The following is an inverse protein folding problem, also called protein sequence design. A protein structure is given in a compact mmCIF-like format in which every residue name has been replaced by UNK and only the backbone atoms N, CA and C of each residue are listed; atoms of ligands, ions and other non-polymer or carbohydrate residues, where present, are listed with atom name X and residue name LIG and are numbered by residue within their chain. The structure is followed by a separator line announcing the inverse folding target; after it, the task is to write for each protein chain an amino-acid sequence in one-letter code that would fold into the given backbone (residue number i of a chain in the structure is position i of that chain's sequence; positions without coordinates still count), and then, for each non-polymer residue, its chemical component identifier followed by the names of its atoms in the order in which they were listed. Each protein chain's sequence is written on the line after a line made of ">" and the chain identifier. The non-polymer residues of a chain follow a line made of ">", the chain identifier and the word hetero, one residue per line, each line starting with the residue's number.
data_IF_744346015020
#
_entry.id   IF_744346015020
#
_cell.length_a   1.000
_cell.length_b   1.000
_cell.length_c   1.000
_cell.angle_alpha   90.00
_cell.angle_beta   90.00
_cell.angle_gamma   90.00
#
_symmetry.space_group_name_H-M   'P 1'
#
loop_
_entity.id
_entity.type
_entity.pdbx_description
1 polymer ?
#
# COMPACT_ATOMS: atom_id res chain seq x y z
N UNK A 1 1.87 -37.63 74.97
CA UNK A 1 1.78 -36.23 75.26
C UNK A 1 3.08 -35.96 73.89
N UNK A 2 3.02 -35.05 72.95
CA UNK A 2 4.03 -34.73 71.92
C UNK A 2 4.05 -35.63 70.58
N UNK A 3 3.83 -35.42 69.14
CA UNK A 3 3.20 -35.50 68.27
C UNK A 3 4.83 -34.60 67.30
N UNK A 4 5.28 -35.87 66.64
CA UNK A 4 6.06 -35.21 65.49
C UNK A 4 6.73 -35.99 63.68
N UNK A 5 5.53 -35.59 63.38
CA UNK A 5 5.74 -36.66 62.08
C UNK A 5 6.72 -35.40 61.05
N UNK A 6 7.86 -36.48 60.90
CA UNK A 6 9.00 -36.38 59.94
C UNK A 6 8.56 -37.08 58.40
N UNK A 7 8.58 -36.38 57.74
CA UNK A 7 8.08 -36.06 56.34
C UNK A 7 9.55 -37.19 55.76
N UNK A 8 8.95 -38.31 54.81
CA UNK A 8 9.42 -39.19 54.40
C UNK A 8 10.62 -38.34 52.45
N UNK A 9 11.52 -38.89 53.00
CA UNK A 9 12.68 -38.33 51.88
C UNK A 9 13.31 -39.31 50.88
N UNK A 10 12.85 -39.01 49.77
CA UNK A 10 13.48 -38.78 48.41
C UNK A 10 14.21 -40.45 48.15
N UNK A 11 12.82 -40.78 47.54
CA UNK A 11 13.46 -41.90 45.91
C UNK A 11 12.81 -41.38 45.25
N UNK A 12 12.86 -41.44 44.17
CA UNK A 12 13.93 -41.80 43.32
C UNK A 12 13.88 -41.69 41.45
N UNK A 13 14.75 -41.97 40.91
CA UNK A 13 14.43 -42.22 39.47
C UNK A 13 15.40 -40.88 38.58
N UNK A 14 15.86 -41.21 38.32
CA UNK A 14 15.86 -40.53 36.59
C UNK A 14 15.30 -41.40 35.34
N UNK A 15 15.07 -39.92 34.63
CA UNK A 15 14.66 -40.92 32.91
C UNK A 15 14.70 -39.09 32.21
N UNK A 16 15.21 -38.67 31.50
CA UNK A 16 15.01 -37.63 30.95
C UNK A 16 13.92 -37.66 29.63
N UNK A 17 13.17 -36.35 29.65
CA UNK A 17 13.27 -35.63 28.45
C UNK A 17 13.83 -34.21 28.59
N UNK A 18 14.74 -34.63 27.45
CA UNK A 18 15.30 -33.13 26.98
C UNK A 18 13.96 -32.34 26.54
N UNK A 19 13.64 -31.17 27.26
CA UNK A 19 12.41 -30.63 26.94
C UNK A 19 13.53 -29.57 25.71
N UNK A 20 13.01 -30.26 24.14
CA UNK A 20 13.73 -29.91 23.26
C UNK A 20 12.76 -28.34 23.44
N UNK A 21 13.35 -27.24 23.21
CA UNK A 21 13.01 -25.81 22.53
C UNK A 21 12.57 -26.03 21.39
N UNK A 22 11.46 -26.46 21.28
CA UNK A 22 10.32 -26.50 19.96
C UNK A 22 10.32 -25.01 20.07
N UNK A 23 11.75 -23.97 19.89
CA UNK A 23 11.63 -22.59 18.69
C UNK A 23 11.09 -22.54 17.94
N UNK A 24 9.38 -22.78 17.88
CA UNK A 24 8.79 -23.03 16.51
C UNK A 24 9.31 -21.47 16.11
N UNK A 25 10.13 -21.22 15.54
CA UNK A 25 10.77 -20.06 14.71
C UNK A 25 9.66 -19.55 13.66
N UNK A 26 8.76 -18.74 13.13
CA UNK A 26 7.56 -18.38 12.38
C UNK A 26 9.07 -17.81 11.31
N UNK A 27 8.84 -18.82 10.48
CA UNK A 27 9.23 -18.59 8.73
C UNK A 27 8.40 -17.08 8.36
N UNK A 28 9.04 -15.99 8.65
CA UNK A 28 8.64 -15.01 8.23
C UNK A 28 9.15 -15.35 6.11
N UNK A 29 7.62 -15.35 6.14
CA UNK A 29 7.40 -15.49 4.40
C UNK A 29 8.26 -13.90 4.13
N UNK A 30 8.75 -13.41 3.46
CA UNK A 30 9.58 -12.08 2.83
C UNK A 30 8.60 -12.15 1.63
N UNK A 31 7.47 -11.25 1.88
CA UNK A 31 6.96 -10.72 0.54
C UNK A 31 7.70 -9.51 -0.47
N UNK A 32 7.89 -10.32 -1.43
CA UNK A 32 8.72 -9.53 -2.41
C UNK A 32 7.70 -8.68 -3.05
N UNK A 33 8.43 -7.28 -2.39
CA UNK A 33 7.48 -6.43 -3.25
C UNK A 33 7.98 -5.83 -3.91
N UNK A 34 7.01 -6.14 -5.54
CA UNK A 34 7.25 -5.85 -6.73
C UNK A 34 7.34 -4.29 -6.63
N UNK A 35 8.56 -3.64 -7.73
CA UNK A 35 8.65 -2.74 -8.12
C UNK A 35 6.89 -1.86 -8.91
N UNK A 36 6.94 -0.68 -8.19
CA UNK A 36 5.57 -0.05 -8.40
C UNK A 36 5.90 1.04 -9.95
N UNK A 37 4.84 1.04 -10.69
CA UNK A 37 4.71 2.09 -11.99
C UNK A 37 3.32 2.50 -11.29
N UNK A 38 3.13 4.08 -11.99
CA UNK A 38 1.76 4.96 -12.10
C UNK A 38 1.97 5.29 -13.24
N UNK A 39 0.35 4.62 -13.66
CA UNK A 39 -0.52 4.53 -14.78
C UNK A 39 -1.38 5.50 -14.65
N UNK A 40 -1.92 5.56 -15.79
CA UNK A 40 -3.23 6.93 -16.20
C UNK A 40 -3.82 5.92 -17.76
N UNK A 41 -5.32 6.60 -17.66
CA UNK A 41 -5.40 6.36 -19.16
C UNK A 41 -4.66 6.77 -20.09
N UNK A 42 -5.41 6.39 -21.25
CA UNK A 42 -4.27 7.21 -22.40
C UNK A 42 -5.45 7.96 -22.93
N UNK A 43 -6.67 8.38 -22.34
CA UNK A 43 -6.72 10.19 -22.73
C UNK A 43 -5.89 11.23 -22.25
N UNK A 44 -5.27 10.77 -21.61
CA UNK A 44 -4.13 11.83 -20.77
C UNK A 44 -3.07 12.24 -21.75
N UNK A 45 -2.84 13.25 -22.80
CA UNK A 45 -1.82 13.78 -23.15
C UNK A 45 -0.50 14.42 -22.03
N UNK A 46 -0.11 13.23 -21.52
CA UNK A 46 1.16 13.68 -20.77
C UNK A 46 2.07 12.32 -20.43
N UNK A 47 2.79 12.74 -20.47
CA UNK A 47 3.88 11.19 -20.61
C UNK A 47 4.98 11.24 -18.72
N UNK A 48 5.14 12.34 -18.67
CA UNK A 48 5.82 12.97 -17.00
C UNK A 48 5.04 13.79 -15.78
N UNK A 49 5.38 13.33 -14.59
CA UNK A 49 4.53 13.80 -13.75
C UNK A 49 5.52 14.37 -12.54
N UNK A 50 6.27 15.43 -11.68
CA UNK A 50 6.86 15.60 -10.94
C UNK A 50 6.33 14.27 -9.55
N UNK A 51 7.42 14.10 -9.23
CA UNK A 51 6.60 13.47 -7.47
C UNK A 51 6.27 14.44 -6.72
N UNK A 52 6.45 15.82 -6.41
CA UNK A 52 5.42 16.92 -5.67
C UNK A 52 4.50 16.56 -6.31
N UNK A 53 4.07 16.72 -7.94
CA UNK A 53 2.49 16.62 -8.45
C UNK A 53 2.04 15.20 -8.13
N UNK A 54 2.31 14.16 -8.16
CA UNK A 54 1.78 13.16 -7.69
C UNK A 54 1.36 13.22 -6.57
N UNK A 55 2.02 13.42 -5.24
CA UNK A 55 1.59 13.74 -4.16
C UNK A 55 0.16 14.27 -4.09
N UNK A 56 0.13 15.83 -5.06
CA UNK A 56 -0.29 16.53 -4.82
C UNK A 56 -1.82 16.36 -5.47
N UNK A 57 -2.02 15.57 -6.29
CA UNK A 57 -2.56 14.36 -6.79
C UNK A 57 -3.31 13.33 -6.07
N UNK A 58 -2.76 12.59 -5.43
CA UNK A 58 -2.98 11.11 -4.67
C UNK A 58 -3.43 11.90 -3.00
N UNK A 59 -3.28 13.46 -2.62
CA UNK A 59 -3.39 13.84 -1.39
C UNK A 59 -4.92 15.07 -2.14
N UNK A 60 -5.38 14.54 -2.96
CA UNK A 60 -6.59 15.16 -4.03
C UNK A 60 -6.35 16.87 -3.72
N UNK A 61 -5.50 17.29 -3.80
CA UNK A 61 -5.05 18.93 -3.77
C UNK A 61 -5.16 19.62 -5.37
N UNK A 62 -4.52 18.86 -5.91
CA UNK A 62 -4.94 18.58 -7.50
C UNK A 62 -5.80 17.65 -7.84
N UNK A 63 -6.85 18.49 -8.67
CA UNK A 63 -8.32 17.48 -8.95
C UNK A 63 -8.59 17.88 -10.57
N UNK A 64 -7.34 18.72 -11.01
CA UNK A 64 -7.83 18.67 -12.51
C UNK A 64 -6.39 18.61 -13.59
N UNK A 65 -6.28 17.87 -14.45
CA UNK A 65 -5.02 17.73 -15.56
C UNK A 65 -4.65 19.41 -15.83
N UNK A 66 -3.78 19.80 -16.36
CA UNK A 66 -3.61 21.03 -17.01
C UNK A 66 -4.12 20.54 -18.61
N UNK A 67 -4.89 19.80 -18.85
CA UNK A 67 -5.77 20.15 -19.97
C UNK A 67 -7.29 20.42 -19.38
N UNK A 68 -7.51 20.69 -18.31
CA UNK A 68 -8.75 20.93 -17.49
C UNK A 68 -9.57 19.61 -17.31
N UNK A 69 -9.09 18.48 -17.72
CA UNK A 69 -9.86 17.38 -17.31
C UNK A 69 -10.00 16.84 -16.16
N UNK A 70 -11.17 16.61 -15.58
CA UNK A 70 -10.87 16.14 -14.54
C UNK A 70 -9.89 14.96 -13.90
N UNK A 71 -9.68 14.68 -12.62
CA UNK A 71 -8.81 13.47 -12.59
C UNK A 71 -9.42 12.47 -11.20
N UNK A 72 -9.27 11.20 -12.13
CA UNK A 72 -10.52 10.46 -11.53
C UNK A 72 -9.17 9.25 -10.51
N UNK A 73 -8.89 9.39 -9.24
CA UNK A 73 -7.77 8.81 -8.68
C UNK A 73 -8.31 7.34 -7.94
N UNK A 74 -7.46 6.01 -8.61
CA UNK A 74 -7.88 4.79 -7.91
C UNK A 74 -6.80 4.57 -7.31
N UNK A 75 -7.48 3.16 -6.11
CA UNK A 75 -6.61 3.04 -5.14
C UNK A 75 -6.20 1.68 -4.51
N UNK A 76 -5.85 1.10 -4.07
CA UNK A 76 -6.11 -0.43 -3.82
C UNK A 76 -6.09 -0.38 -2.04
N UNK A 77 -6.84 -1.24 -1.33
CA UNK A 77 -7.04 -0.98 0.06
C UNK A 77 -5.87 -0.68 0.93
N UNK A 78 -5.88 0.03 2.03
CA UNK A 78 -4.58 -0.25 2.61
C UNK A 78 -4.00 -0.77 3.30
N UNK A 79 -4.67 -2.00 3.54
CA UNK A 79 -3.44 -3.62 3.76
C UNK A 79 -3.02 -3.69 2.75
N UNK A 80 -3.17 -3.63 1.21
CA UNK A 80 -2.65 -3.66 0.10
C UNK A 80 -1.08 -3.94 0.14
N UNK A 81 -0.11 -5.02 -0.13
CA UNK A 81 1.24 -4.46 0.39
C UNK A 81 1.99 -3.33 -1.22
N UNK A 82 1.01 -3.60 -2.25
CA UNK A 82 1.32 -2.95 -3.38
C UNK A 82 1.06 -1.49 -2.77
N UNK A 83 0.04 -0.82 -1.91
CA UNK A 83 -0.72 0.32 -1.75
C UNK A 83 0.68 1.05 -0.67
N UNK A 84 0.50 -0.03 0.44
CA UNK A 84 1.74 0.21 1.35
C UNK A 84 3.09 0.80 0.22
N UNK A 85 3.87 -0.26 -0.39
CA UNK A 85 4.53 0.25 -1.19
C UNK A 85 4.88 1.25 -1.93
N UNK A 86 3.90 1.90 -2.37
CA UNK A 86 3.40 2.82 -3.32
C UNK A 86 3.75 4.13 -2.59
N UNK A 87 2.49 4.42 -1.65
CA UNK A 87 2.43 5.51 -0.63
C UNK A 87 4.02 5.84 0.19
N UNK A 88 4.47 4.82 0.25
CA UNK A 88 5.84 4.73 0.98
C UNK A 88 7.14 5.35 0.11
N UNK A 89 7.23 5.06 -1.19
CA UNK A 89 7.70 5.01 -2.16
C UNK A 89 7.83 5.83 -2.69
N UNK A 90 6.53 6.55 -3.56
CA UNK A 90 6.13 7.52 -4.44
C UNK A 90 6.12 8.76 -3.86
N UNK A 91 4.84 8.58 -2.79
CA UNK A 91 4.39 9.83 -2.06
C UNK A 91 5.12 9.89 -0.81
N UNK A 92 6.30 9.45 -0.20
CA UNK A 92 6.76 9.45 0.81
C UNK A 92 5.84 9.56 2.21
N UNK A 93 5.05 8.84 1.98
CA UNK A 93 3.78 9.00 3.06
C UNK A 93 3.35 7.99 3.51
N UNK A 94 2.79 7.59 4.52
CA UNK A 94 2.39 6.09 5.51
C UNK A 94 0.82 5.98 4.58
N UNK A 95 0.11 4.92 4.22
CA UNK A 95 -1.03 5.04 4.53
C UNK A 95 -2.30 5.74 5.14
N UNK A 96 -2.17 5.16 6.65
CA UNK A 96 -2.62 5.62 7.26
C UNK A 96 -2.84 7.70 7.36
N UNK A 97 -1.80 8.17 7.03
CA UNK A 97 -1.62 9.24 6.56
C UNK A 97 -2.35 9.93 5.59
N UNK A 98 -2.21 9.09 4.62
CA UNK A 98 -2.92 9.32 3.69
C UNK A 98 -4.31 9.24 3.66
N UNK A 99 -4.45 8.35 4.06
CA UNK A 99 -6.15 7.70 4.54
C UNK A 99 -6.90 9.02 5.52
N UNK A 100 -6.26 9.54 6.42
CA UNK A 100 -6.75 10.46 7.43
C UNK A 100 -6.98 12.09 6.91
N UNK A 101 -5.99 12.24 5.67
CA UNK A 101 -5.84 13.57 4.77
C UNK A 101 -7.44 13.38 3.91
N UNK A 102 -7.80 11.89 3.33
CA UNK A 102 -8.86 11.57 2.97
C UNK A 102 -10.59 12.21 3.47
N UNK A 103 -9.97 11.23 4.82
CA UNK A 103 -11.42 11.36 6.08
C UNK A 103 -11.42 12.94 5.96
N UNK A 104 -10.31 13.74 6.30
CA UNK A 104 -10.32 14.98 6.65
C UNK A 104 -11.23 15.88 5.52
N UNK A 105 -10.99 15.44 4.14
CA UNK A 105 -11.10 16.47 3.48
C UNK A 105 -13.27 15.53 2.92
N UNK A 106 -13.16 14.46 3.68
CA UNK A 106 -14.87 14.00 3.06
C UNK A 106 -15.90 14.60 4.08
N UNK A 107 -15.08 14.75 5.14
CA UNK A 107 -16.36 15.61 6.47
C UNK A 107 -16.23 17.16 6.37
N UNK A 108 -15.46 17.35 6.13
CA UNK A 108 -15.44 18.93 5.40
C UNK A 108 -16.21 19.14 4.61
N UNK A 109 -17.07 17.90 3.92
CA UNK A 109 -17.42 18.33 2.19
C UNK A 109 -16.87 18.93 1.30
N UNK A 110 -15.29 19.31 1.43
CA UNK A 110 -15.05 19.65 0.52
C UNK A 110 -14.26 18.44 -0.59
N UNK A 111 -14.55 17.74 -1.00
CA UNK A 111 -14.05 16.07 -1.64
C UNK A 111 -14.13 15.13 -1.50
N UNK A 112 -14.94 14.56 -2.33
CA UNK A 112 -14.93 12.75 -2.73
C UNK A 112 -13.82 11.92 -2.20
N UNK A 113 -14.21 10.67 -2.23
CA UNK A 113 -12.28 9.93 -1.70
C UNK A 113 -11.94 9.23 -2.72
N UNK A 114 -11.09 9.00 -3.32
CA UNK A 114 -10.88 7.89 -4.14
C UNK A 114 -11.69 7.07 -4.42
N UNK A 115 -11.31 6.07 -5.49
CA UNK A 115 -11.97 5.25 -5.87
C UNK A 115 -11.11 4.00 -5.53
N UNK A 116 -11.85 3.40 -4.31
CA UNK A 116 -11.07 1.58 -3.93
C UNK A 116 -11.46 0.88 -5.51
N UNK A 117 -10.14 0.05 -5.50
CA UNK A 117 -10.39 -1.23 -6.40
C UNK A 117 -9.67 -2.21 -5.68
N UNK A 118 -10.21 -3.35 -5.73
CA UNK A 118 -9.71 -4.53 -4.90
C UNK A 118 -8.76 -5.43 -5.55
N UNK A 119 -7.86 -5.27 -6.99
CA UNK A 119 -6.99 -5.87 -7.40
C UNK A 119 -6.15 -5.25 -8.35
N UNK A 120 -5.11 -5.46 -8.95
CA UNK A 120 -4.42 -4.94 -10.02
C UNK A 120 -5.47 -5.29 -11.54
N UNK A 121 -5.84 -6.09 -11.52
CA UNK A 121 -6.75 -6.18 -12.77
C UNK A 121 -7.86 -5.63 -12.50
N UNK A 122 -8.65 -4.95 -11.55
CA UNK A 122 -9.31 -4.20 -11.57
C UNK A 122 -8.97 -2.73 -11.72
N UNK A 123 -8.26 -2.89 -11.17
CA UNK A 123 -7.03 -1.68 -11.66
C UNK A 123 -7.02 -1.06 -12.64
N UNK A 124 -6.34 -1.93 -13.92
CA UNK A 124 -6.16 -1.78 -15.27
C UNK A 124 -7.37 -1.33 -15.54
N UNK A 125 -8.03 -2.00 -15.35
CA UNK A 125 -9.52 -2.45 -16.21
C UNK A 125 -10.70 -0.64 -16.31
N UNK A 126 -10.51 -0.62 -14.61
CA UNK A 126 -11.13 1.10 -14.58
C UNK A 126 -10.15 2.06 -15.19
N UNK A 127 -8.92 1.98 -14.69
CA UNK A 127 -8.51 3.07 -15.44
C UNK A 127 -8.53 3.35 -17.45
N UNK A 128 -8.26 2.05 -17.76
CA UNK A 128 -8.43 1.78 -19.28
C UNK A 128 -10.20 2.69 -19.22
N UNK A 129 -11.22 2.07 -18.38
CA UNK A 129 -12.21 2.41 -19.15
C UNK A 129 -12.55 3.86 -18.88
N UNK A 130 -11.77 4.53 -18.16
CA UNK A 130 -12.60 6.14 -17.27
C UNK A 130 -11.25 7.04 -17.52
N UNK A 131 -11.59 7.83 -18.86
CA UNK A 131 -11.13 9.44 -18.73
C UNK A 131 -10.38 10.34 -17.91
N UNK A 132 -9.11 10.72 -18.01
CA UNK A 132 -8.50 11.28 -16.74
C UNK A 132 -8.01 10.13 -15.47
N UNK A 133 -8.15 9.15 -15.53
CA UNK A 133 -7.68 8.62 -15.03
C UNK A 133 -6.41 8.27 -14.01
N UNK A 134 -6.16 7.94 -13.07
CA UNK A 134 -4.88 7.76 -12.23
C UNK A 134 -4.46 6.64 -11.57
N UNK A 135 -3.93 5.69 -11.60
CA UNK A 135 -3.77 4.53 -10.85
C UNK A 135 -2.35 4.04 -10.47
N UNK A 136 -1.85 2.73 -9.77
CA UNK A 136 -0.50 2.43 -9.79
C UNK A 136 -0.72 0.76 -9.71
N UNK A 137 0.03 0.02 -10.29
CA UNK A 137 0.49 -1.38 -10.65
C UNK A 137 1.93 -1.53 -10.27
N UNK A 138 1.95 -3.36 -10.44
CA UNK A 138 3.12 -3.44 -10.33
C UNK A 138 4.22 -3.23 -11.61
N UNK A 139 5.31 -3.31 -11.53
CA UNK A 139 6.01 -3.52 -13.08
C UNK A 139 5.94 -4.00 -13.64
N UNK A 140 5.31 -5.53 -13.22
CA UNK A 140 5.52 -6.76 -13.83
C UNK A 140 4.09 -6.87 -14.86
N UNK A 141 3.33 -6.24 -14.58
CA UNK A 141 2.06 -6.07 -15.35
C UNK A 141 2.44 -5.26 -16.87
N UNK A 142 1.56 -6.23 -17.67
CA UNK A 142 1.93 -5.27 -19.01
C UNK A 142 0.66 -5.05 -19.62
N UNK A 143 1.17 -3.66 -19.72
CA UNK A 143 0.03 -2.54 -20.04
C UNK A 143 -0.77 -2.31 -21.66
N UNK A 144 0.16 -2.82 -22.64
CA UNK A 144 0.19 -2.95 -23.65
C UNK A 144 -1.64 -3.87 -24.69
N UNK A 145 -1.99 -2.84 -25.22
CA UNK A 145 -3.43 -2.77 -25.21
C UNK A 145 -4.95 -2.69 -24.66
N UNK A 146 -4.49 -1.88 -23.25
CA UNK A 146 -5.43 -1.62 -22.24
C UNK A 146 -6.08 -0.32 -21.87
N UNK A 147 -5.97 0.03 -22.57
CA UNK A 147 -6.31 1.74 -23.19
C UNK A 147 -5.81 2.71 -21.65
N UNK A 148 -4.22 2.07 -21.58
CA UNK A 148 -3.63 2.79 -20.29
C UNK A 148 -1.91 3.10 -20.71
N UNK A 149 -1.89 3.68 -20.22
CA UNK A 149 0.26 4.55 -20.43
C UNK A 149 0.68 4.28 -18.72
N UNK A 150 1.89 4.19 -18.92
CA UNK A 150 2.73 4.77 -17.84
C UNK A 150 2.75 6.14 -17.72
N UNK A 151 2.99 6.14 -16.30
CA UNK A 151 3.43 7.81 -16.62
C UNK A 151 4.69 7.83 -15.81
N UNK A 152 5.45 8.75 -16.47
CA UNK A 152 7.16 8.53 -15.49
C UNK A 152 6.93 10.02 -14.34
N UNK A 153 7.47 9.31 -13.09
CA UNK A 153 7.70 9.98 -12.17
C UNK A 153 9.05 10.46 -12.14
N UNK A 154 9.21 11.89 -12.74
CA UNK A 154 10.64 12.22 -12.12
C UNK A 154 10.53 12.74 -10.86
N UNK A 155 11.64 12.61 -10.50
CA UNK A 155 12.02 13.61 -8.60
C UNK A 155 12.43 14.91 -9.55
N UNK A 156 11.45 15.77 -9.16
CA UNK A 156 11.82 17.56 -9.84
C UNK A 156 12.58 17.64 -8.58
N UNK A 157 13.50 18.37 -8.57
CA UNK A 157 14.45 19.03 -7.65
C UNK A 157 13.66 19.73 -6.46
N UNK A 158 13.58 19.79 -5.74
CA UNK A 158 12.74 20.92 -4.25
C UNK A 158 13.62 22.44 -4.52
N UNK A 159 13.03 23.05 -5.70
CA UNK A 159 13.09 24.08 -5.61
C UNK A 159 11.80 24.50 -6.03
N UNK A 160 10.74 25.31 -5.03
CA UNK A 160 9.70 25.82 -5.21
C UNK A 160 9.08 26.14 -3.79
#
# INVERSE_FOLDING_TARGET
>A
MIREVKRISKSGWLLGIALCCSVILPLRAQEVVSEVQVIVSDSINLDELSAAQLRRIFTMRQRQWPSGEPIKVYVLPNQDPLHQHFTKSQLSMFPYQLERLWNKLVYSGLSERPLEVYSQDQMLKAIGATPGAIGYLSKEIVLEGRGVKKLSVVKGDSHD
#
